data_IF_081916775787
#
_entry.id   IF_081916775787
#
_cell.length_a   1.000
_cell.length_b   1.000
_cell.length_c   1.000
_cell.angle_alpha   90.00
_cell.angle_beta   90.00
_cell.angle_gamma   90.00
#
_symmetry.space_group_name_H-M   'P 1'
#
loop_
_entity.id
_entity.type
_entity.pdbx_description
1 polymer ?
#
# COMPACT_ATOMS: atom_id res chain seq x y z
N UNK A 1 43.55 -28.41 23.97
CA UNK A 1 42.36 -29.17 23.04
C UNK A 1 41.28 -28.06 23.43
N UNK A 2 41.23 -27.03 22.39
CA UNK A 2 40.01 -26.20 22.05
C UNK A 2 38.64 -26.86 21.97
N UNK A 3 37.67 -26.10 22.79
CA UNK A 3 36.25 -26.74 22.30
C UNK A 3 35.97 -25.87 21.22
N UNK A 4 35.63 -25.96 20.40
CA UNK A 4 34.84 -24.92 19.22
C UNK A 4 33.49 -24.98 19.65
N UNK A 5 33.53 -23.67 20.16
CA UNK A 5 31.39 -23.47 20.31
C UNK A 5 31.25 -23.29 18.78
N UNK A 6 30.32 -24.01 18.08
CA UNK A 6 29.98 -23.76 17.39
C UNK A 6 28.64 -23.39 17.15
N UNK A 7 28.91 -21.74 16.75
CA UNK A 7 27.79 -20.48 16.78
C UNK A 7 26.63 -21.29 15.75
N UNK A 8 25.70 -21.55 16.67
CA UNK A 8 24.32 -21.90 15.70
C UNK A 8 24.13 -20.06 14.62
N UNK A 9 24.30 -20.29 13.34
CA UNK A 9 23.97 -19.14 12.61
C UNK A 9 22.75 -19.62 11.97
N UNK A 10 21.49 -18.89 12.77
CA UNK A 10 20.35 -18.47 11.95
C UNK A 10 20.63 -18.20 10.99
N UNK A 11 19.92 -19.29 10.05
CA UNK A 11 19.68 -19.10 8.72
C UNK A 11 18.92 -18.00 8.60
N UNK A 12 18.46 -16.73 8.63
CA UNK A 12 17.79 -16.10 8.43
C UNK A 12 17.90 -16.20 6.81
N UNK A 13 16.51 -16.37 6.18
CA UNK A 13 16.48 -16.27 4.81
C UNK A 13 16.44 -15.24 4.14
N UNK A 14 17.11 -14.95 2.98
CA UNK A 14 17.44 -13.30 3.46
C UNK A 14 15.99 -13.60 2.59
N UNK A 15 15.07 -12.57 2.57
CA UNK A 15 13.39 -11.89 1.97
C UNK A 15 14.02 -11.54 0.81
N UNK A 16 14.19 -11.87 -0.29
CA UNK A 16 14.06 -10.64 -1.51
C UNK A 16 13.71 -9.68 -1.14
N UNK A 17 14.18 -8.69 -1.66
CA UNK A 17 13.87 -7.01 -1.79
C UNK A 17 12.73 -6.77 -2.48
N UNK A 18 11.43 -5.86 -1.87
CA UNK A 18 10.98 -4.98 -2.78
C UNK A 18 11.58 -4.50 -3.87
N UNK A 19 10.12 -4.66 -5.27
CA UNK A 19 11.05 -3.85 -6.16
C UNK A 19 9.72 -2.69 -6.45
N UNK A 20 10.23 -1.61 -6.21
CA UNK A 20 9.58 0.05 -6.65
C UNK A 20 8.60 -0.21 -7.64
N UNK A 21 7.37 0.62 -7.68
CA UNK A 21 6.95 0.66 -8.36
C UNK A 21 7.51 1.64 -9.23
N UNK A 22 7.51 1.66 -10.50
CA UNK A 22 7.81 2.18 -11.96
C UNK A 22 7.46 3.66 -11.52
N UNK A 23 8.44 4.71 -11.79
CA UNK A 23 7.99 5.76 -12.44
C UNK A 23 7.19 6.15 -13.38
N UNK A 24 7.78 5.70 -14.42
CA UNK A 24 7.17 5.93 -16.07
C UNK A 24 6.09 5.05 -16.02
N UNK A 25 5.21 5.26 -16.94
CA UNK A 25 3.63 4.65 -17.36
C UNK A 25 3.30 5.02 -18.62
N UNK A 26 2.88 4.04 -19.17
CA UNK A 26 1.97 4.08 -20.52
C UNK A 26 0.81 4.91 -20.30
N UNK A 27 -0.01 4.62 -18.95
CA UNK A 27 -1.18 5.58 -18.85
C UNK A 27 -1.33 6.93 -19.31
N UNK A 28 -2.09 7.37 -19.96
CA UNK A 28 -2.22 8.89 -20.08
C UNK A 28 -2.41 9.66 -18.46
N UNK A 29 -1.49 10.89 -18.79
CA UNK A 29 -1.15 11.66 -17.73
C UNK A 29 -2.85 12.51 -17.77
N UNK A 30 -3.74 12.77 -16.33
CA UNK A 30 -5.05 13.33 -16.22
C UNK A 30 -4.61 14.23 -15.04
N UNK A 31 -5.17 15.42 -15.29
CA UNK A 31 -4.69 16.61 -14.09
C UNK A 31 -6.15 16.22 -13.28
N UNK A 32 -6.57 15.77 -12.58
CA UNK A 32 -7.28 15.36 -11.11
C UNK A 32 -8.73 16.11 -12.25
N UNK A 33 -9.33 15.77 -13.31
CA UNK A 33 -10.75 16.29 -13.86
C UNK A 33 -11.40 14.71 -13.71
N UNK A 34 -11.16 14.17 -12.47
CA UNK A 34 -12.25 13.23 -11.93
C UNK A 34 -13.29 13.76 -11.30
N UNK A 35 -14.73 13.29 -11.49
CA UNK A 35 -15.62 13.45 -10.76
C UNK A 35 -15.44 13.01 -9.16
N UNK A 36 -14.98 12.19 -8.80
CA UNK A 36 -14.81 11.19 -7.63
C UNK A 36 -13.32 11.02 -7.20
N UNK A 37 -13.01 11.19 -5.96
CA UNK A 37 -11.44 10.68 -5.48
C UNK A 37 -11.70 9.39 -5.50
N UNK A 38 -12.62 8.90 -6.04
CA UNK A 38 -12.51 7.12 -6.37
C UNK A 38 -12.43 6.93 -7.93
N UNK A 39 -13.25 8.26 -8.31
CA UNK A 39 -12.96 7.64 -10.31
C UNK A 39 -11.54 7.70 -10.17
N UNK A 40 -10.84 8.94 -9.84
CA UNK A 40 -9.51 8.90 -9.84
C UNK A 40 -8.41 7.61 -9.70
N UNK A 41 -8.78 6.90 -8.55
CA UNK A 41 -8.28 5.82 -8.36
C UNK A 41 -8.56 5.09 -9.09
N UNK A 42 -9.62 4.82 -9.40
CA UNK A 42 -9.55 3.64 -10.55
C UNK A 42 -9.60 4.08 -11.75
N UNK A 43 -9.17 5.11 -12.12
CA UNK A 43 -8.26 5.42 -13.30
C UNK A 43 -6.77 4.93 -13.03
N UNK A 44 -6.23 5.68 -12.05
CA UNK A 44 -4.81 5.47 -11.93
C UNK A 44 -4.69 3.11 -11.28
N UNK A 45 -5.39 2.94 -10.96
CA UNK A 45 -5.27 1.58 -10.75
C UNK A 45 -5.25 0.72 -12.36
N UNK A 46 -5.54 1.25 -13.60
CA UNK A 46 -5.27 0.80 -14.91
C UNK A 46 -3.53 1.15 -15.04
N UNK A 47 -3.24 1.70 -14.48
CA UNK A 47 -1.38 1.48 -14.85
C UNK A 47 -0.92 1.13 -14.14
N UNK A 48 0.65 1.24 -13.50
CA UNK A 48 1.82 0.57 -13.12
C UNK A 48 2.15 0.89 -12.00
N UNK A 49 2.08 2.80 -11.79
CA UNK A 49 2.30 3.28 -10.97
C UNK A 49 1.64 2.97 -9.29
N UNK A 50 2.02 3.74 -8.19
CA UNK A 50 1.60 3.37 -7.24
C UNK A 50 2.63 4.23 -5.89
N UNK A 51 1.95 3.34 -4.51
CA UNK A 51 3.44 4.18 -3.46
C UNK A 51 4.25 3.46 -3.16
N UNK A 52 5.27 4.31 -2.69
CA UNK A 52 6.48 2.94 -1.89
C UNK A 52 6.89 3.81 -0.92
N UNK A 53 6.20 2.86 0.17
CA UNK A 53 7.03 2.80 2.20
C UNK A 53 8.41 2.30 2.30
N UNK A 54 8.81 3.74 2.91
CA UNK A 54 10.24 3.23 3.28
C UNK A 54 10.55 3.14 4.96
N UNK A 55 11.32 2.31 5.43
CA UNK A 55 11.87 2.13 6.49
C UNK A 55 12.90 3.81 6.90
N UNK A 56 12.67 4.18 7.98
CA UNK A 56 13.65 5.03 8.33
C UNK A 56 15.42 5.23 8.32
N UNK A 57 15.64 4.46 7.78
CA UNK A 57 16.89 3.80 7.09
C UNK A 57 16.53 4.48 5.18
N UNK A 58 15.56 4.52 4.88
CA UNK A 58 15.24 4.66 3.35
C UNK A 58 15.57 3.29 2.24
N UNK A 59 14.94 1.99 3.19
CA UNK A 59 15.11 0.99 2.35
C UNK A 59 13.65 1.18 2.05
N UNK A 60 13.29 0.32 1.09
CA UNK A 60 11.60 0.27 0.47
C UNK A 60 11.60 -1.41 1.09
N UNK A 61 10.41 -0.62 2.17
CA UNK A 61 9.66 -2.18 2.67
C UNK A 61 8.50 -2.65 1.84
N UNK A 62 7.12 -1.94 1.28
CA UNK A 62 6.57 -2.36 0.64
C UNK A 62 6.83 -1.16 -0.73
N UNK A 63 6.27 -2.15 -2.34
CA UNK A 63 6.19 -1.04 -2.92
C UNK A 63 4.17 -1.90 -2.68
N UNK A 64 3.29 -0.75 -3.46
CA UNK A 64 1.99 -0.69 -3.55
C UNK A 64 1.45 -0.23 -4.44
N UNK A 65 1.18 -0.73 -5.46
CA UNK A 65 0.55 -0.49 -7.16
C UNK A 65 -0.91 -0.03 -6.74
N UNK A 66 -1.49 1.24 -7.33
CA UNK A 66 -2.59 1.69 -7.31
C UNK A 66 -3.65 0.81 -7.46
N UNK A 67 -3.15 -0.34 -8.62
CA UNK A 67 -4.08 -1.82 -8.46
C UNK A 67 -4.55 -2.16 -7.11
N UNK A 68 -3.91 -2.61 -6.77
CA UNK A 68 -4.18 -3.15 -5.29
C UNK A 68 -4.58 -2.39 -4.50
N UNK A 69 -4.04 -1.19 -4.18
CA UNK A 69 -5.15 -0.46 -3.19
C UNK A 69 -6.24 -0.10 -3.81
N UNK A 70 -6.55 -0.34 -4.47
CA UNK A 70 -7.86 0.28 -5.30
C UNK A 70 -9.09 -0.99 -4.89
N UNK A 71 -7.97 -2.34 -4.70
CA UNK A 71 -8.80 -3.79 -4.45
C UNK A 71 -8.96 -3.70 -2.81
N UNK A 72 -7.59 -3.41 -1.99
CA UNK A 72 -7.80 -3.10 -1.15
C UNK A 72 -8.90 -2.07 -0.11
N UNK A 73 -8.77 -1.05 -1.02
CA UNK A 73 -9.70 -0.08 -0.50
C UNK A 73 -11.37 -0.60 -0.31
N UNK A 74 -11.46 -1.38 -1.48
CA UNK A 74 -12.90 -1.68 -1.83
C UNK A 74 -13.28 -3.06 -0.55
N UNK A 75 -12.66 -3.87 -0.51
CA UNK A 75 -12.35 -4.29 1.02
C UNK A 75 -12.47 -3.64 2.01
N UNK A 76 -11.98 -2.73 2.07
CA UNK A 76 -12.23 -1.97 3.59
C UNK A 76 -13.38 -1.07 3.27
N UNK A 77 -13.83 -0.63 2.46
CA UNK A 77 -15.47 -0.25 2.06
C UNK A 77 -16.44 -1.18 2.43
N UNK A 78 -16.29 -2.35 2.20
CA UNK A 78 -17.34 -3.74 2.35
C UNK A 78 -17.12 -3.91 3.38
N UNK A 79 -16.27 -4.21 4.37
CA UNK A 79 -16.40 -4.14 5.84
C UNK A 79 -16.67 -2.86 6.82
N UNK A 80 -16.91 -1.63 6.66
CA UNK A 80 -17.31 -0.35 6.76
C UNK A 80 -19.10 -0.47 6.76
N UNK A 81 -19.12 -1.13 5.25
CA UNK A 81 -20.86 -0.94 4.89
C UNK A 81 -21.39 -1.95 6.18
N UNK A 82 -20.27 -3.09 6.05
CA UNK A 82 -20.83 -3.99 7.18
C UNK A 82 -20.83 -4.17 8.72
N UNK A 83 -20.35 -2.65 8.97
CA UNK A 83 -20.04 -2.40 10.40
C UNK A 83 -21.33 -1.37 10.68
N UNK A 84 -22.08 -1.40 9.71
CA UNK A 84 -22.97 -0.02 9.93
C UNK A 84 -22.83 1.08 9.13
N UNK A 85 -21.89 1.56 8.96
CA UNK A 85 -21.61 3.28 8.08
C UNK A 85 -22.51 3.50 7.15
N UNK A 86 -23.17 4.82 6.91
CA UNK A 86 -23.78 5.21 5.74
C UNK A 86 -23.24 6.35 5.14
N UNK A 87 -23.82 6.67 4.53
CA UNK A 87 -23.49 7.90 3.45
C UNK A 87 -23.19 8.64 4.42
N UNK A 88 -22.67 10.02 4.58
CA UNK A 88 -22.63 11.40 5.55
C UNK A 88 -21.96 10.90 7.12
N UNK A 89 -21.89 9.88 7.12
CA UNK A 89 -21.05 9.37 8.64
C UNK A 89 -19.92 9.76 8.69
N UNK A 90 -19.19 9.71 9.81
CA UNK A 90 -17.60 10.38 10.00
C UNK A 90 -17.17 9.31 10.63
N UNK A 91 -15.74 8.92 10.10
CA UNK A 91 -14.98 7.83 10.69
C UNK A 91 -13.68 8.82 11.21
N UNK A 92 -13.38 8.43 11.90
CA UNK A 92 -12.00 8.91 12.61
C UNK A 92 -10.34 7.92 12.20
N UNK A 93 -9.84 8.19 11.83
CA UNK A 93 -8.44 7.33 11.38
C UNK A 93 -7.50 8.22 12.08
N UNK A 94 -6.42 6.75 12.39
CA UNK A 94 -4.67 7.60 12.45
C UNK A 94 -4.03 7.48 11.18
N UNK A 95 -3.68 8.68 10.70
CA UNK A 95 -3.18 8.80 9.79
C UNK A 95 -1.43 8.40 10.04
N UNK A 96 -1.00 7.10 10.39
CA UNK A 96 -0.29 6.54 9.87
C UNK A 96 0.67 6.44 8.51
N UNK A 97 2.10 6.51 8.16
CA UNK A 97 2.17 6.82 7.15
C UNK A 97 2.27 5.10 6.54
N UNK A 98 1.69 4.52 6.36
CA UNK A 98 1.30 3.20 6.13
C UNK A 98 0.39 2.49 4.71
N UNK A 99 0.22 1.50 4.36
CA UNK A 99 -0.60 1.21 3.48
C UNK A 99 -1.56 0.80 3.89
N UNK A 100 -1.89 0.60 5.31
CA UNK A 100 -3.50 0.34 5.83
C UNK A 100 -4.40 1.61 6.14
N UNK A 101 -3.16 2.57 5.88
CA UNK A 101 -3.88 4.09 6.51
C UNK A 101 -5.26 4.16 4.84
N UNK A 102 -3.59 4.05 3.89
CA UNK A 102 -3.80 3.99 2.22
C UNK A 102 -5.19 3.86 2.07
N UNK A 103 -5.18 2.33 2.19
CA UNK A 103 -6.22 1.39 1.71
C UNK A 103 -7.75 1.75 2.79
N UNK A 104 -7.64 2.06 3.90
CA UNK A 104 -8.91 2.49 4.84
C UNK A 104 -9.26 4.39 4.93
N UNK A 105 -8.49 4.83 3.96
CA UNK A 105 -8.59 6.48 3.68
C UNK A 105 -10.00 6.09 2.07
N UNK A 106 -9.38 5.44 1.68
CA UNK A 106 -10.05 5.26 0.23
C UNK A 106 -11.13 4.29 -0.21
N UNK A 107 -11.15 3.45 1.21
CA UNK A 107 -12.68 2.80 1.49
C UNK A 107 -13.83 2.98 1.86
#
# INVERSE_FOLDING_TARGET
>A
MTVDVAGTQDLEAETPKPVATPTEDSLPRRFADFETLGAALDYAATGQRGLNFHDARGSLTRAYPFAELRDDAIAMARRLVAAGIKPEDRIAIVAETSPDFAALFFG
#
